data_IF_843324808674
#
_entry.id   IF_843324808674
#
_cell.length_a   1.000
_cell.length_b   1.000
_cell.length_c   1.000
_cell.angle_alpha   90.00
_cell.angle_beta   90.00
_cell.angle_gamma   90.00
#
_symmetry.space_group_name_H-M   'P 1'
#
loop_
_entity.id
_entity.type
_entity.pdbx_description
1 polymer ?
#
# COMPACT_ATOMS: atom_id res chain seq x y z
N UNK A 1 -51.02 -59.75 -29.08
CA UNK A 1 -49.85 -60.46 -30.17
C UNK A 1 -48.66 -59.37 -30.41
N UNK A 2 -47.71 -60.17 -29.97
CA UNK A 2 -46.48 -60.92 -30.64
C UNK A 2 -45.56 -59.41 -31.81
N UNK A 3 -44.14 -59.52 -31.10
CA UNK A 3 -43.56 -60.58 -31.05
C UNK A 3 -42.21 -59.85 -30.64
N UNK A 4 -40.93 -60.54 -30.07
CA UNK A 4 -39.45 -60.26 -29.76
C UNK A 4 -38.92 -59.94 -31.48
N UNK A 5 -37.66 -59.19 -31.14
CA UNK A 5 -37.15 -58.90 -32.61
C UNK A 5 -35.34 -59.19 -31.34
N UNK A 6 -34.46 -59.88 -31.71
CA UNK A 6 -33.39 -59.69 -31.34
C UNK A 6 -32.39 -59.52 -32.89
N UNK A 7 -31.41 -58.36 -31.96
CA UNK A 7 -30.24 -58.05 -32.94
C UNK A 7 -29.09 -58.07 -32.51
N UNK A 8 -27.42 -58.33 -32.61
CA UNK A 8 -26.44 -58.73 -32.26
C UNK A 8 -25.81 -57.58 -33.01
N UNK A 9 -24.99 -56.74 -32.36
CA UNK A 9 -23.23 -56.89 -33.19
C UNK A 9 -22.76 -55.79 -33.75
N UNK A 10 -22.09 -54.79 -32.98
CA UNK A 10 -20.50 -54.62 -33.31
C UNK A 10 -19.58 -54.05 -32.39
N UNK A 11 -18.62 -54.07 -31.96
CA UNK A 11 -17.54 -53.75 -31.64
C UNK A 11 -17.02 -52.54 -32.11
N UNK A 12 -16.89 -50.87 -31.20
CA UNK A 12 -15.97 -50.13 -31.89
C UNK A 12 -15.48 -49.49 -30.29
N UNK A 13 -13.96 -49.54 -30.23
CA UNK A 13 -13.20 -49.12 -29.40
C UNK A 13 -13.21 -47.83 -30.16
N UNK A 14 -13.24 -46.57 -29.06
CA UNK A 14 -12.30 -46.03 -29.00
C UNK A 14 -13.17 -43.99 -27.93
N UNK A 15 -12.16 -43.71 -26.96
CA UNK A 15 -12.37 -42.29 -27.07
C UNK A 15 -13.15 -42.02 -25.36
N UNK A 16 -12.69 -42.19 -23.99
CA UNK A 16 -11.23 -41.40 -24.15
C UNK A 16 -11.52 -40.01 -23.39
N UNK A 17 -11.58 -39.50 -22.45
CA UNK A 17 -11.84 -38.11 -21.79
C UNK A 17 -12.26 -36.85 -21.84
N UNK A 18 -13.22 -36.78 -21.96
CA UNK A 18 -14.17 -35.17 -21.79
C UNK A 18 -14.10 -34.61 -20.38
N UNK A 19 -13.71 -35.14 -19.46
CA UNK A 19 -14.12 -34.45 -17.99
C UNK A 19 -12.61 -33.97 -17.65
N UNK A 20 -11.49 -34.12 -18.19
CA UNK A 20 -10.18 -32.77 -18.06
C UNK A 20 -9.90 -32.11 -18.67
N UNK A 21 -10.63 -31.75 -19.94
CA UNK A 21 -10.61 -30.34 -20.48
C UNK A 21 -11.09 -29.46 -20.21
N UNK A 22 -11.79 -29.17 -19.11
CA UNK A 22 -12.54 -27.64 -18.58
C UNK A 22 -12.00 -27.23 -17.65
N UNK A 23 -10.50 -28.51 -17.04
CA UNK A 23 -10.34 -27.37 -15.58
C UNK A 23 -8.64 -26.74 -15.86
N UNK A 24 -8.51 -26.47 -17.21
CA UNK A 24 -6.76 -26.28 -17.67
C UNK A 24 -7.12 -24.69 -18.26
N UNK A 25 -7.90 -24.12 -18.17
CA UNK A 25 -8.29 -22.98 -19.10
C UNK A 25 -8.64 -21.66 -17.80
N UNK A 26 -8.47 -21.77 -16.54
CA UNK A 26 -8.13 -20.60 -15.37
C UNK A 26 -6.46 -20.88 -14.76
N UNK A 27 -5.83 -21.32 -15.37
CA UNK A 27 -4.33 -20.50 -14.83
C UNK A 27 -3.43 -19.75 -15.58
N UNK A 28 -3.97 -18.75 -14.85
CA UNK A 28 -3.50 -17.19 -15.12
C UNK A 28 -2.27 -17.36 -16.14
N UNK A 29 -2.01 -16.43 -17.25
CA UNK A 29 -0.63 -16.44 -18.02
C UNK A 29 0.26 -15.59 -17.17
N UNK A 30 0.75 -16.08 -16.36
CA UNK A 30 2.03 -14.94 -15.46
C UNK A 30 2.94 -15.01 -16.69
N UNK A 31 3.26 -14.01 -16.97
CA UNK A 31 4.77 -13.69 -17.44
C UNK A 31 5.30 -13.92 -16.13
N UNK A 32 6.24 -14.75 -16.35
CA UNK A 32 7.53 -14.66 -15.69
C UNK A 32 8.44 -13.97 -15.59
N UNK A 33 8.75 -12.37 -15.97
CA UNK A 33 9.33 -11.90 -16.80
C UNK A 33 10.51 -12.31 -16.05
N UNK A 34 11.59 -12.15 -16.58
CA UNK A 34 13.09 -12.72 -16.72
C UNK A 34 13.44 -11.48 -16.49
N UNK A 35 13.85 -11.46 -14.95
CA UNK A 35 14.50 -10.59 -13.88
C UNK A 35 16.27 -11.26 -14.62
N UNK A 36 16.68 -9.36 -15.16
CA UNK A 36 18.05 -9.89 -15.13
C UNK A 36 18.71 -8.93 -13.92
N UNK A 37 18.98 -10.14 -12.73
CA UNK A 37 19.58 -10.07 -11.85
C UNK A 37 21.31 -9.45 -11.90
N UNK A 38 21.78 -9.41 -13.43
CA UNK A 38 22.61 -8.63 -13.31
C UNK A 38 23.22 -7.12 -13.11
N UNK A 39 21.73 -6.93 -13.08
CA UNK A 39 21.87 -4.96 -13.22
C UNK A 39 21.12 -4.47 -12.11
N UNK A 40 20.98 -5.83 -11.38
CA UNK A 40 19.94 -5.40 -9.80
C UNK A 40 20.72 -5.26 -8.82
N UNK A 41 21.28 -4.46 -8.23
CA UNK A 41 22.56 -4.31 -7.19
C UNK A 41 21.44 -4.05 -5.70
N UNK A 42 22.36 -4.66 -5.00
CA UNK A 42 21.49 -4.41 -3.65
C UNK A 42 21.96 -3.28 -2.70
N UNK A 43 21.93 -2.83 -1.29
CA UNK A 43 22.19 -2.15 -0.52
C UNK A 43 24.05 -1.98 -0.66
N UNK A 44 24.79 -3.11 -0.97
CA UNK A 44 26.29 -3.54 -0.87
C UNK A 44 26.89 -3.80 -2.09
N UNK A 45 25.92 -3.45 -3.22
CA UNK A 45 26.46 -3.27 -4.89
C UNK A 45 26.52 -4.74 -5.17
N UNK A 46 26.09 -5.64 -4.65
CA UNK A 46 26.06 -7.53 -5.26
C UNK A 46 24.67 -7.46 -5.65
N UNK A 47 24.62 -8.34 -6.49
CA UNK A 47 23.84 -8.91 -7.88
C UNK A 47 22.89 -10.36 -7.15
N UNK A 48 23.94 -11.04 -7.02
CA UNK A 48 23.96 -12.43 -6.78
C UNK A 48 23.22 -13.10 -5.51
N UNK A 49 22.98 -12.17 -4.21
CA UNK A 49 22.77 -12.54 -3.17
C UNK A 49 21.26 -12.44 -3.10
N UNK A 50 20.84 -11.49 -3.55
CA UNK A 50 18.96 -11.57 -3.51
C UNK A 50 18.31 -12.25 -3.94
N UNK A 51 18.94 -12.93 -5.27
CA UNK A 51 17.88 -14.09 -5.93
C UNK A 51 18.23 -15.19 -4.97
N UNK A 52 19.92 -15.54 -4.28
CA UNK A 52 19.64 -16.60 -3.50
C UNK A 52 19.00 -17.09 -2.38
N UNK A 53 18.44 -15.66 -1.41
CA UNK A 53 17.88 -15.24 -0.64
C UNK A 53 16.41 -15.22 -1.02
N UNK A 54 16.01 -14.96 -1.67
CA UNK A 54 14.99 -15.32 -2.69
C UNK A 54 14.46 -16.79 -2.74
N UNK A 55 14.76 -17.35 -3.03
CA UNK A 55 15.27 -18.89 -3.42
C UNK A 55 14.69 -19.64 -2.12
N UNK A 56 15.94 -18.83 -0.70
CA UNK A 56 16.00 -20.06 0.41
C UNK A 56 14.51 -19.49 1.27
N UNK A 57 14.02 -18.06 1.32
CA UNK A 57 12.67 -17.89 1.94
C UNK A 57 11.53 -18.41 1.43
N UNK A 58 11.59 -19.09 -0.26
CA UNK A 58 10.53 -19.57 -0.28
C UNK A 58 10.00 -21.18 -0.13
N UNK A 59 11.38 -21.49 0.27
CA UNK A 59 11.16 -22.74 0.43
C UNK A 59 11.27 -22.88 2.53
N UNK A 60 12.17 -22.50 3.08
CA UNK A 60 12.00 -22.05 4.37
C UNK A 60 11.94 -20.65 4.94
N UNK A 61 10.71 -20.73 6.40
CA UNK A 61 10.83 -19.69 6.83
C UNK A 61 11.51 -19.31 7.70
N UNK A 62 12.87 -18.97 7.07
CA UNK A 62 14.26 -18.58 7.88
C UNK A 62 14.57 -17.16 8.47
N UNK A 63 14.15 -17.28 9.82
CA UNK A 63 14.38 -15.64 10.37
C UNK A 63 15.30 -14.83 9.90
N UNK A 64 16.99 -15.51 9.54
CA UNK A 64 18.19 -15.17 9.37
C UNK A 64 17.88 -14.35 7.99
N UNK A 65 17.15 -15.24 7.17
CA UNK A 65 17.60 -14.81 5.68
C UNK A 65 16.46 -14.13 5.46
N UNK A 66 15.17 -13.50 6.11
CA UNK A 66 14.50 -12.85 5.85
C UNK A 66 14.78 -11.05 6.29
N UNK A 67 15.96 -11.34 7.45
CA UNK A 67 16.32 -10.20 7.82
C UNK A 67 17.56 -9.29 7.07
N UNK A 68 18.18 -10.23 6.49
CA UNK A 68 19.63 -10.40 5.76
C UNK A 68 18.67 -9.32 4.46
N UNK A 69 17.38 -10.25 3.76
CA UNK A 69 17.03 -10.02 2.71
C UNK A 69 16.72 -8.45 2.87
N UNK A 70 15.71 -8.05 4.12
CA UNK A 70 15.19 -6.89 4.41
C UNK A 70 16.17 -5.97 4.49
N UNK A 71 17.11 -6.14 5.02
CA UNK A 71 19.02 -4.77 5.18
C UNK A 71 19.32 -4.75 3.65
N UNK A 72 19.05 -6.37 2.60
CA UNK A 72 19.22 -5.47 1.49
C UNK A 72 19.05 -4.99 0.11
N UNK A 73 17.31 -4.91 0.90
CA UNK A 73 16.10 -4.63 -0.05
C UNK A 73 15.74 -3.34 0.13
N UNK A 74 15.68 -2.98 1.35
CA UNK A 74 15.51 -1.53 2.64
C UNK A 74 16.48 -1.07 3.60
N UNK A 75 17.34 -0.51 2.89
CA UNK A 75 18.23 -0.06 4.09
C UNK A 75 17.61 1.25 4.99
N UNK A 76 17.80 0.64 5.97
CA UNK A 76 17.37 1.74 7.03
C UNK A 76 16.03 2.37 7.53
N UNK A 77 14.91 1.56 6.66
CA UNK A 77 13.83 1.81 6.44
C UNK A 77 13.39 3.21 5.06
N UNK A 78 14.26 3.64 4.82
CA UNK A 78 14.16 4.92 3.72
C UNK A 78 14.70 4.95 2.31
N UNK A 79 15.97 3.48 2.15
CA UNK A 79 16.16 3.32 0.88
C UNK A 79 16.19 2.65 0.10
N UNK A 80 15.48 2.52 -1.17
CA UNK A 80 15.16 1.02 -1.81
C UNK A 80 15.80 0.58 -3.29
N UNK A 81 16.87 -0.29 -3.02
CA UNK A 81 17.48 -0.60 -3.98
C UNK A 81 17.39 -1.29 -5.55
N UNK A 82 17.65 -1.34 -6.82
CA UNK A 82 16.86 -1.66 -8.24
C UNK A 82 16.45 -3.55 -7.67
N UNK A 83 17.71 -3.80 -6.95
CA UNK A 83 16.67 -5.20 -6.30
C UNK A 83 15.80 -5.21 -5.69
N UNK A 84 15.52 -4.75 -4.57
CA UNK A 84 13.92 -4.26 -4.08
C UNK A 84 12.73 -4.22 -5.24
N UNK A 85 12.72 -3.44 -5.89
CA UNK A 85 11.80 -3.55 -7.05
C UNK A 85 11.60 -4.38 -8.08
N UNK A 86 13.05 -5.11 -8.16
CA UNK A 86 13.48 -6.76 -9.04
C UNK A 86 12.47 -7.58 -8.13
N UNK A 87 12.97 -8.10 -6.63
CA UNK A 87 12.38 -8.73 -6.03
C UNK A 87 10.61 -8.64 -5.85
N UNK A 88 10.11 -7.47 -6.40
CA UNK A 88 8.62 -7.36 -5.37
C UNK A 88 7.40 -8.20 -6.30
N UNK A 89 7.70 -8.75 -7.25
CA UNK A 89 7.02 -9.80 -7.97
C UNK A 89 6.71 -11.39 -7.04
N UNK A 90 7.99 -11.04 -6.33
CA UNK A 90 8.60 -12.86 -6.19
C UNK A 90 7.57 -12.65 -4.35
N UNK A 91 7.77 -11.19 -3.87
CA UNK A 91 7.48 -11.09 -2.55
C UNK A 91 5.69 -11.06 -2.55
N UNK A 92 5.64 -10.47 -3.15
CA UNK A 92 4.21 -10.45 -3.19
C UNK A 92 3.24 -11.95 -3.97
N UNK A 93 3.66 -12.72 -4.20
CA UNK A 93 3.77 -14.07 -4.59
C UNK A 93 3.57 -14.90 -3.13
N UNK A 94 4.66 -14.97 -2.54
CA UNK A 94 4.48 -15.01 -1.06
C UNK A 94 3.87 -14.42 0.06
N UNK A 95 3.51 -13.09 -0.04
CA UNK A 95 2.87 -12.29 0.87
C UNK A 95 1.08 -12.77 0.90
N UNK A 96 0.66 -13.75 0.60
CA UNK A 96 -0.70 -14.50 0.79
C UNK A 96 -0.40 -15.46 2.24
N UNK A 97 0.95 -16.10 2.82
CA UNK A 97 1.46 -17.30 3.12
C UNK A 97 2.21 -16.62 4.14
N UNK A 98 3.50 -15.47 3.83
CA UNK A 98 3.79 -15.08 4.79
C UNK A 98 3.88 -13.88 5.10
N UNK A 99 3.85 -13.24 6.50
CA UNK A 99 3.67 -11.68 7.00
C UNK A 99 5.03 -10.99 6.97
N UNK A 100 6.11 -11.82 7.12
CA UNK A 100 7.66 -11.34 5.97
C UNK A 100 7.54 -10.64 5.00
N UNK A 101 7.41 -11.60 3.68
CA UNK A 101 7.19 -11.07 2.59
C UNK A 101 6.17 -10.14 2.54
N UNK A 102 4.84 -10.05 2.87
CA UNK A 102 3.85 -9.04 3.07
C UNK A 102 4.45 -7.61 3.20
N UNK A 103 5.21 -7.75 4.14
CA UNK A 103 5.70 -6.45 5.29
C UNK A 103 6.49 -5.59 4.60
N UNK A 104 7.56 -6.89 3.96
CA UNK A 104 8.97 -6.10 2.75
C UNK A 104 8.65 -5.87 1.66
N UNK A 105 6.92 -6.45 0.96
CA UNK A 105 6.66 -5.74 -0.41
C UNK A 105 5.96 -4.55 -0.37
N UNK A 106 5.60 -4.46 1.09
CA UNK A 106 4.98 -3.08 1.81
C UNK A 106 5.68 -1.81 1.74
N UNK A 107 7.17 -2.44 2.62
CA UNK A 107 7.94 -1.51 2.74
C UNK A 107 8.80 -1.20 1.19
N UNK A 108 9.00 -1.91 0.13
CA UNK A 108 9.48 -1.58 -0.84
C UNK A 108 8.51 -0.17 -1.57
N UNK A 109 7.40 -0.58 -1.53
CA UNK A 109 5.99 0.38 -2.20
C UNK A 109 6.09 1.78 -1.56
N UNK A 110 6.18 1.41 -0.22
CA UNK A 110 6.11 3.06 0.61
C UNK A 110 7.51 4.01 0.06
N UNK A 111 8.04 3.18 -0.60
CA UNK A 111 9.32 3.99 -0.78
C UNK A 111 9.27 4.05 -2.68
N UNK A 112 8.20 3.63 -3.60
CA UNK A 112 8.43 3.58 -4.73
C UNK A 112 8.52 5.16 -5.30
N UNK A 113 7.62 6.15 -4.74
CA UNK A 113 7.71 7.27 -5.51
C UNK A 113 9.24 8.48 -5.34
N UNK A 114 10.37 7.85 -4.77
CA UNK A 114 11.42 7.97 -4.49
C UNK A 114 11.98 7.90 -5.65
N UNK A 115 12.85 9.16 -5.96
CA UNK A 115 13.85 9.08 -7.41
C UNK A 115 14.88 7.84 -7.35
N UNK A 116 14.63 6.79 -7.74
CA UNK A 116 15.72 5.88 -8.05
C UNK A 116 16.22 5.27 -9.36
N UNK A 117 15.31 5.93 -10.27
CA UNK A 117 15.75 5.61 -11.47
C UNK A 117 15.35 3.79 -12.04
N UNK A 118 14.38 3.63 -10.73
CA UNK A 118 13.58 2.02 -11.17
C UNK A 118 11.75 2.39 -11.71
N UNK A 119 12.03 3.32 -12.31
CA UNK A 119 10.26 4.05 -12.91
C UNK A 119 10.03 2.59 -13.73
N UNK A 120 11.03 2.07 -14.41
CA UNK A 120 10.41 0.84 -15.57
C UNK A 120 10.28 -0.22 -14.80
N UNK A 121 11.16 -0.54 -13.96
CA UNK A 121 10.80 -1.63 -13.10
C UNK A 121 9.68 -2.11 -12.17
N UNK A 122 9.39 -0.48 -11.58
CA UNK A 122 8.20 -0.45 -10.92
C UNK A 122 6.71 -0.22 -12.03
N UNK A 123 6.90 -0.19 -13.08
CA UNK A 123 5.72 -0.74 -14.27
C UNK A 123 5.68 -1.78 -14.17
N UNK A 124 6.72 -2.26 -15.12
CA UNK A 124 6.77 -3.97 -15.05
C UNK A 124 5.87 -4.72 -13.61
N UNK A 125 5.46 -4.02 -12.48
CA UNK A 125 5.26 -5.01 -11.51
C UNK A 125 3.89 -4.39 -11.43
N UNK A 126 3.28 -3.76 -12.65
CA UNK A 126 1.77 -3.66 -12.17
C UNK A 126 0.53 -4.67 -11.82
N UNK A 127 0.93 -5.64 -12.52
CA UNK A 127 -0.38 -6.68 -12.49
C UNK A 127 0.04 -7.31 -10.68
N UNK A 128 1.30 -7.10 -10.54
CA UNK A 128 1.45 -8.00 -9.47
C UNK A 128 0.90 -7.29 -8.17
N UNK A 129 1.30 -5.39 -8.50
CA UNK A 129 1.11 -4.88 -7.24
C UNK A 129 -0.60 -4.17 -7.32
N UNK A 130 -1.28 -5.38 -8.41
CA UNK A 130 -2.69 -4.91 -8.22
C UNK A 130 -3.16 -5.97 -7.48
N UNK A 131 -2.90 -7.32 -7.26
CA UNK A 131 -3.06 -8.62 -6.86
C UNK A 131 -2.00 -7.82 -5.33
N UNK A 132 -1.63 -7.46 -4.92
CA UNK A 132 -1.29 -7.08 -3.64
C UNK A 132 -2.10 -6.10 -2.81
N UNK A 133 -2.74 -4.90 -3.47
CA UNK A 133 -3.62 -4.28 -3.23
C UNK A 133 -4.87 -5.20 -2.96
N UNK A 134 -5.41 -6.29 -3.31
CA UNK A 134 -6.41 -6.95 -2.97
C UNK A 134 -5.96 -8.12 -2.00
N UNK A 135 -4.84 -8.58 -1.55
CA UNK A 135 -4.46 -9.31 -0.77
C UNK A 135 -4.30 -8.17 0.79
N UNK A 136 -4.16 -6.92 0.55
CA UNK A 136 -3.59 -6.20 1.76
C UNK A 136 -5.13 -5.78 1.89
N UNK A 137 -6.27 -5.31 1.19
CA UNK A 137 -7.53 -4.91 1.46
C UNK A 137 -8.35 -6.28 2.30
N UNK A 138 -8.29 -7.46 2.17
CA UNK A 138 -8.37 -8.97 2.22
C UNK A 138 -7.97 -9.01 4.27
N UNK A 139 -6.31 -8.78 4.04
CA UNK A 139 -5.99 -8.47 5.24
C UNK A 139 -6.74 -7.81 6.27
N UNK A 140 -6.65 -6.06 5.86
CA UNK A 140 -7.27 -5.53 6.55
C UNK A 140 -8.45 -5.75 6.86
N UNK A 141 -9.34 -6.60 6.23
CA UNK A 141 -10.61 -6.79 6.86
C UNK A 141 -10.43 -7.97 8.19
N UNK A 142 -9.37 -8.79 8.36
CA UNK A 142 -8.78 -9.57 9.34
C UNK A 142 -8.56 -8.55 10.62
N UNK A 143 -8.87 -7.42 10.28
CA UNK A 143 -8.53 -6.43 11.98
C UNK A 143 -7.24 -6.75 12.22
N UNK A 144 -6.00 -6.82 11.36
CA UNK A 144 -4.35 -7.29 11.93
C UNK A 144 -4.59 -6.64 13.44
N UNK A 145 -3.49 -6.76 14.36
CA UNK A 145 -2.53 -6.24 15.11
C UNK A 145 -1.40 -5.48 14.44
N UNK A 146 -1.42 -4.08 14.99
CA UNK A 146 -1.00 -3.07 14.08
C UNK A 146 -1.64 -2.26 12.51
N UNK A 147 -2.57 -2.36 12.66
CA UNK A 147 -3.98 -1.83 11.30
C UNK A 147 -3.31 -0.74 10.66
N UNK A 148 -2.33 -0.06 11.56
CA UNK A 148 -2.31 1.28 10.78
C UNK A 148 -0.90 0.81 9.46
N UNK A 149 -0.40 -0.18 9.58
CA UNK A 149 0.92 -0.39 8.94
C UNK A 149 0.66 -0.77 7.73
N UNK A 150 -0.35 -2.30 7.49
CA UNK A 150 -1.14 -2.48 6.37
C UNK A 150 -1.66 -1.73 5.16
N UNK A 151 -2.45 -0.63 6.38
CA UNK A 151 -3.49 0.13 5.70
C UNK A 151 -1.99 1.21 4.84
N UNK A 152 -1.31 1.74 5.58
CA UNK A 152 -0.17 2.65 4.79
C UNK A 152 0.24 1.72 3.25
N UNK A 153 0.99 0.41 3.66
CA UNK A 153 0.89 -0.14 2.67
C UNK A 153 0.07 -0.14 1.60
N UNK A 154 -1.38 -0.61 1.70
CA UNK A 154 -2.16 -0.25 0.69
C UNK A 154 -2.65 1.02 0.07
N UNK A 155 -1.95 1.76 0.87
CA UNK A 155 -2.14 3.25 0.47
C UNK A 155 -0.91 3.51 -0.76
N UNK A 156 0.10 2.91 -0.88
CA UNK A 156 1.20 3.07 -0.84
C UNK A 156 0.97 2.21 -2.31
N UNK A 157 0.51 1.25 -2.36
CA UNK A 157 0.02 0.16 -3.45
C UNK A 157 -0.88 0.87 -4.15
N UNK A 158 -1.43 2.16 -3.58
CA UNK A 158 -2.82 2.77 -4.55
C UNK A 158 -1.70 4.11 -5.03
N UNK A 159 -0.60 3.83 -5.06
CA UNK A 159 0.06 5.23 -5.67
C UNK A 159 -0.01 6.42 -4.51
N UNK A 160 -0.58 6.74 -4.05
CA UNK A 160 -1.45 7.27 -2.73
C UNK A 160 0.13 7.61 -1.75
N UNK A 161 1.03 7.58 -2.06
CA UNK A 161 2.86 7.71 -1.07
C UNK A 161 2.83 9.04 -0.51
N UNK A 162 2.37 10.04 -0.96
CA UNK A 162 2.31 10.84 0.49
C UNK A 162 1.50 10.48 1.79
N UNK A 163 0.50 10.09 1.17
CA UNK A 163 -0.70 10.18 2.71
C UNK A 163 -0.42 8.73 3.33
N UNK A 164 0.56 7.68 2.18
CA UNK A 164 1.32 6.63 3.13
C UNK A 164 2.40 6.87 3.58
N UNK A 165 2.63 8.24 3.96
CA UNK A 165 4.61 8.52 4.29
C UNK A 165 4.02 9.34 5.48
N UNK A 166 2.50 9.95 5.96
CA UNK A 166 2.70 10.83 6.89
C UNK A 166 1.58 10.47 7.66
N UNK A 167 0.51 9.72 7.10
CA UNK A 167 -0.59 9.19 8.16
C UNK A 167 -0.17 8.62 9.40
N UNK A 168 -0.80 9.22 10.41
CA UNK A 168 -0.49 8.58 11.71
C UNK A 168 -1.77 7.56 12.12
N UNK A 169 -1.45 7.00 13.41
CA UNK A 169 -2.97 6.70 13.87
C UNK A 169 -3.82 7.99 14.85
N UNK A 170 -3.29 8.97 14.87
CA UNK A 170 -3.94 9.97 15.22
C UNK A 170 -3.84 10.46 16.73
N UNK A 171 -2.94 9.69 17.02
CA UNK A 171 -2.81 9.56 18.25
C UNK A 171 -1.92 10.80 19.16
N UNK A 172 -1.13 11.54 18.26
CA UNK A 172 -0.08 12.68 17.90
C UNK A 172 0.30 13.26 16.64
N UNK A 173 -0.57 13.21 16.00
CA UNK A 173 -0.16 13.51 14.26
C UNK A 173 -0.05 15.23 14.39
N UNK A 174 1.08 15.84 13.79
CA UNK A 174 1.20 17.01 13.27
C UNK A 174 1.64 17.23 11.96
N UNK A 175 0.94 18.39 11.24
CA UNK A 175 0.84 18.87 9.99
C UNK A 175 1.73 19.87 9.77
N UNK A 176 2.59 20.22 9.45
CA UNK A 176 2.81 21.94 9.05
C UNK A 176 2.23 22.06 7.70
N UNK A 177 1.44 22.92 7.58
CA UNK A 177 0.76 23.62 6.13
C UNK A 177 1.33 25.43 6.02
N UNK A 178 1.49 25.97 4.82
CA UNK A 178 1.50 27.19 4.25
C UNK A 178 0.19 27.40 4.29
N UNK A 179 -0.10 28.85 4.96
CA UNK A 179 -1.67 29.10 4.78
C UNK A 179 -1.90 29.79 2.98
N UNK A 180 -2.70 29.06 2.39
CA UNK A 180 -2.47 29.64 1.01
C UNK A 180 -3.04 30.94 0.57
N UNK A 181 -3.40 31.87 1.93
CA UNK A 181 -3.85 33.55 1.68
C UNK A 181 -2.45 34.41 1.82
N UNK A 182 -1.93 34.01 3.07
CA UNK A 182 -0.76 34.38 3.51
C UNK A 182 0.42 34.04 3.60
N UNK A 183 0.82 32.69 3.04
CA UNK A 183 1.82 32.32 3.72
C UNK A 183 2.51 31.94 4.70
N UNK A 184 2.14 32.03 5.86
CA UNK A 184 2.16 31.96 7.16
C UNK A 184 1.94 30.78 7.14
N UNK A 185 3.12 29.84 7.96
CA UNK A 185 3.12 28.03 8.22
C UNK A 185 2.16 28.10 9.58
N UNK A 186 1.77 27.46 9.55
CA UNK A 186 0.40 26.81 10.35
C UNK A 186 0.10 25.15 10.77
N UNK A 187 0.67 25.14 12.25
CA UNK A 187 0.44 23.37 12.43
C UNK A 187 -0.98 23.23 12.93
N UNK A 188 -1.28 22.21 12.03
CA UNK A 188 -2.29 21.53 12.20
C UNK A 188 -2.09 20.52 13.45
N UNK A 189 -2.62 20.14 14.13
CA UNK A 189 -3.01 19.11 15.52
C UNK A 189 -3.80 18.49 15.32
N UNK A 190 -4.24 16.56 14.98
CA UNK A 190 -5.11 16.40 15.16
C UNK A 190 -4.80 14.94 16.02
N UNK A 191 -5.47 14.55 17.43
CA UNK A 191 -5.81 13.34 17.85
C UNK A 191 -5.87 13.98 19.59
N UNK A 192 -5.34 13.43 20.66
CA UNK A 192 -5.53 12.93 21.99
C UNK A 192 -5.42 14.24 22.51
N UNK A 193 -4.29 15.76 21.93
CA UNK A 193 -4.12 16.45 22.69
C UNK A 193 -5.11 17.94 21.75
N UNK A 194 -6.51 17.55 20.97
CA UNK A 194 -6.93 18.36 20.69
C UNK A 194 -7.00 18.48 19.16
N UNK A 195 -7.96 18.64 18.23
CA UNK A 195 -8.19 19.08 16.68
C UNK A 195 -7.83 20.73 16.72
N UNK A 196 -6.87 20.98 16.52
CA UNK A 196 -6.72 22.96 16.05
C UNK A 196 -5.78 23.41 15.19
N UNK A 197 -5.87 24.43 14.47
CA UNK A 197 -4.98 25.13 13.96
C UNK A 197 -3.88 26.01 14.69
N UNK A 198 -2.57 26.31 14.57
CA UNK A 198 -2.00 27.19 15.33
C UNK A 198 -0.76 27.85 14.60
N UNK A 199 -0.14 28.57 15.40
CA UNK A 199 1.16 29.24 15.06
C UNK A 199 1.86 28.60 16.36
N UNK A 200 3.15 27.74 15.59
CA UNK A 200 4.29 27.49 16.50
C UNK A 200 4.73 28.47 17.11
N UNK A 201 5.15 28.66 18.29
CA UNK A 201 6.04 30.03 18.51
C UNK A 201 7.19 28.36 19.57
N UNK A 202 7.73 29.30 19.63
CA UNK A 202 9.44 28.31 20.08
C UNK A 202 9.52 28.03 21.60
N UNK A 203 8.79 28.98 22.71
CA UNK A 203 9.10 29.23 23.51
C UNK A 203 7.41 29.03 24.15
N UNK A 204 6.40 29.14 23.84
CA UNK A 204 4.90 28.90 24.10
C UNK A 204 4.32 27.79 23.56
N UNK A 205 4.84 27.21 22.80
CA UNK A 205 3.83 25.99 21.86
C UNK A 205 3.25 26.76 20.92
N UNK A 206 2.27 25.97 20.81
CA UNK A 206 1.24 26.10 20.05
C UNK A 206 0.08 27.38 20.37
N UNK A 207 0.48 28.62 20.01
CA UNK A 207 -0.53 29.87 20.17
C UNK A 207 -1.92 30.08 18.95
N UNK A 208 -2.75 31.15 19.63
CA UNK A 208 -3.92 31.43 18.67
C UNK A 208 -4.65 30.20 18.29
N UNK A 209 -4.76 29.21 18.82
CA UNK A 209 -5.07 27.75 18.63
C UNK A 209 -7.05 28.26 17.88
N UNK A 210 -7.15 27.51 16.69
CA UNK A 210 -8.76 27.78 16.37
C UNK A 210 -8.88 26.06 16.22
N UNK A 211 -10.26 25.80 16.29
CA UNK A 211 -10.77 24.58 16.62
C UNK A 211 -11.12 24.06 15.09
N UNK A 212 -10.48 22.90 14.60
CA UNK A 212 -10.88 22.63 13.15
C UNK A 212 -11.83 22.03 12.91
N UNK A 213 -12.55 21.86 11.38
CA UNK A 213 -14.27 21.63 11.09
C UNK A 213 -13.84 20.37 10.67
N UNK A 214 -13.80 19.33 10.81
CA UNK A 214 -14.24 17.81 10.22
C UNK A 214 -15.11 17.96 9.05
N UNK A 215 -14.74 17.28 8.06
CA UNK A 215 -15.33 17.03 7.40
C UNK A 215 -16.38 15.93 7.18
N UNK A 216 -17.83 16.41 6.88
CA UNK A 216 -18.66 15.35 6.63
C UNK A 216 -18.82 14.18 5.41
N UNK A 217 -19.24 12.60 5.68
CA UNK A 217 -19.39 12.17 5.20
C UNK A 217 -19.75 12.50 3.71
N UNK A 218 -20.47 13.65 3.51
CA UNK A 218 -20.70 13.70 1.74
C UNK A 218 -20.34 14.52 1.40
N UNK A 219 -18.98 15.57 2.59
CA UNK A 219 -18.33 16.25 1.79
C UNK A 219 -16.40 15.67 1.32
N UNK A 220 -16.32 14.41 2.10
CA UNK A 220 -15.14 13.60 1.89
C UNK A 220 -15.67 12.88 0.15
N UNK A 221 -14.58 12.77 -0.23
CA UNK A 221 -14.50 12.80 -1.70
C UNK A 221 -12.88 11.43 -2.18
N UNK A 222 -12.84 10.68 -3.09
CA UNK A 222 -12.03 10.53 -3.60
C UNK A 222 -10.55 9.85 -2.84
N UNK A 223 -9.41 9.79 -2.53
CA UNK A 223 -9.11 8.91 -1.47
C UNK A 223 -9.36 9.35 0.01
N UNK A 224 -9.86 10.54 0.57
CA UNK A 224 -10.17 10.65 2.07
C UNK A 224 -11.75 9.84 2.32
N UNK A 225 -12.79 9.57 1.32
CA UNK A 225 -13.63 9.01 1.28
C UNK A 225 -13.07 7.46 1.59
N UNK A 226 -12.36 6.89 0.91
CA UNK A 226 -12.24 6.03 0.95
C UNK A 226 -11.57 5.34 2.42
N UNK A 227 -10.42 6.38 2.81
CA UNK A 227 -9.85 5.81 3.86
C UNK A 227 -10.78 6.01 5.00
N UNK A 228 -11.52 6.82 4.96
CA UNK A 228 -12.58 6.99 5.80
C UNK A 228 -13.22 5.43 6.23
N UNK A 229 -13.92 5.23 4.52
CA UNK A 229 -15.06 3.78 4.64
C UNK A 229 -14.32 2.60 5.17
N UNK A 230 -12.78 2.67 4.41
CA UNK A 230 -12.47 1.71 4.96
C UNK A 230 -11.92 1.28 6.43
N UNK A 231 -11.47 2.45 7.03
CA UNK A 231 -11.76 2.48 8.33
C UNK A 231 -12.98 2.38 9.29
N UNK A 232 -13.92 2.46 9.21
CA UNK A 232 -15.16 2.25 9.42
C UNK A 232 -16.00 1.06 9.15
N UNK A 233 -15.34 0.58 8.05
CA UNK A 233 -15.70 -1.06 8.02
C UNK A 233 -14.97 -1.83 8.68
N UNK A 234 -13.40 -1.67 9.05
CA UNK A 234 -12.70 -2.29 9.57
C UNK A 234 -12.62 -2.15 11.00
N UNK A 235 -13.65 -1.33 11.52
CA UNK A 235 -14.09 -1.00 13.00
C UNK A 235 -13.15 0.05 13.31
N UNK A 236 -11.91 0.95 13.06
CA UNK A 236 -11.16 1.84 13.50
C UNK A 236 -11.76 3.39 13.46
N UNK A 237 -12.76 3.67 14.45
CA UNK A 237 -13.72 4.87 14.68
C UNK A 237 -12.68 6.14 14.71
N UNK A 238 -11.62 5.88 16.05
CA UNK A 238 -10.23 7.25 15.98
C UNK A 238 -10.07 7.44 14.64
N UNK A 239 -9.55 6.35 14.05
CA UNK A 239 -8.90 6.53 12.63
C UNK A 239 -9.62 7.55 11.29
N UNK A 240 -11.07 6.81 11.53
CA UNK A 240 -12.40 7.32 10.45
C UNK A 240 -12.37 9.20 11.28
N UNK A 241 -12.24 9.18 12.49
CA UNK A 241 -12.27 10.66 13.10
C UNK A 241 -11.31 11.14 12.86
N UNK A 242 -10.00 10.60 13.02
CA UNK A 242 -8.96 11.61 12.70
C UNK A 242 -8.99 12.34 11.10
N UNK A 243 -9.19 10.57 10.03
CA UNK A 243 -9.33 11.21 8.59
C UNK A 243 -10.47 11.88 8.41
N UNK A 244 -11.04 12.29 9.28
CA UNK A 244 -12.43 13.13 8.87
C UNK A 244 -12.04 14.75 9.33
N UNK A 245 -10.96 14.67 10.18
CA UNK A 245 -10.38 16.17 10.50
C UNK A 245 -9.72 16.64 9.36
N UNK A 246 -8.65 15.71 9.02
CA UNK A 246 -7.19 15.46 7.99
C UNK A 246 -8.01 16.19 6.73
N UNK A 247 -9.20 15.52 6.37
CA UNK A 247 -9.52 15.73 4.82
C UNK A 247 -10.87 17.08 5.36
N UNK A 248 -10.79 17.69 6.79
CA UNK A 248 -11.77 18.65 6.66
C UNK A 248 -10.87 20.51 6.52
N UNK A 249 -11.35 20.92 7.13
CA UNK A 249 -10.97 22.37 7.24
C UNK A 249 -10.41 23.01 8.35
N UNK A 250 -9.23 23.69 8.07
CA UNK A 250 -8.19 24.86 9.04
C UNK A 250 -8.76 26.42 9.05
N UNK A 251 -8.55 26.94 9.86
CA UNK A 251 -8.32 28.53 10.02
C UNK A 251 -7.12 28.77 10.01
N UNK A 252 -6.90 29.84 9.42
CA UNK A 252 -5.30 30.45 9.62
C UNK A 252 -5.60 31.55 10.73
N UNK A 253 -4.41 31.39 11.89
CA UNK A 253 -4.71 32.07 13.12
C UNK A 253 -4.41 33.12 12.72
N UNK A 254 -3.62 34.05 11.81
CA UNK A 254 -2.87 35.28 11.47
C UNK A 254 -4.24 35.80 10.66
N UNK A 255 -4.70 35.18 9.37
CA UNK A 255 -5.59 36.01 8.28
C UNK A 255 -6.73 35.43 8.40
N UNK A 256 -7.31 34.84 9.52
CA UNK A 256 -8.26 34.28 9.39
C UNK A 256 -9.07 33.30 7.82
N UNK A 257 -8.02 32.76 7.07
CA UNK A 257 -8.64 32.41 5.56
C UNK A 257 -8.54 30.92 6.35
N UNK A 258 -9.63 30.41 5.74
CA UNK A 258 -10.48 29.01 5.85
C UNK A 258 -9.86 28.35 4.73
N UNK A 259 -9.35 27.09 4.87
CA UNK A 259 -8.63 26.37 3.49
C UNK A 259 -8.75 24.98 4.03
N UNK A 260 -8.91 24.12 3.08
CA UNK A 260 -9.11 22.65 2.84
C UNK A 260 -7.67 21.80 3.63
N UNK A 261 -7.33 21.00 4.65
CA UNK A 261 -6.32 20.65 5.00
C UNK A 261 -5.44 19.84 4.05
N UNK A 262 -6.43 18.33 3.50
CA UNK A 262 -5.49 17.88 2.59
C UNK A 262 -5.53 18.30 1.02
N UNK A 263 -5.86 19.46 0.61
CA UNK A 263 -5.99 19.72 -0.10
C UNK A 263 -4.75 20.55 -0.69
N UNK A 264 -4.05 21.27 0.92
CA UNK A 264 -2.52 22.62 0.62
C UNK A 264 -1.73 20.94 1.15
N UNK A 265 -1.81 19.86 1.69
CA UNK A 265 -0.83 19.08 1.95
C UNK A 265 -0.46 18.16 0.81
N UNK A 266 -1.39 17.72 0.11
CA UNK A 266 -0.93 17.01 -1.00
C UNK A 266 -0.50 17.66 -2.62
N UNK A 267 -0.64 19.26 -2.29
CA UNK A 267 -0.45 20.30 -3.42
C UNK A 267 1.34 20.43 -3.00
N UNK A 268 1.90 20.58 -1.26
CA UNK A 268 3.10 20.55 -0.99
C UNK A 268 3.92 19.35 -1.25
N UNK A 269 2.71 18.28 -1.07
CA UNK A 269 3.91 16.58 -0.91
C UNK A 269 3.59 15.28 -2.21
N UNK A 270 2.26 15.86 -2.90
CA UNK A 270 1.73 14.81 -3.92
C UNK A 270 3.30 14.79 -5.02
N UNK A 271 3.79 13.58 -4.72
CA UNK A 271 5.03 13.06 -5.74
C UNK A 271 4.73 13.57 -7.66
N UNK A 272 5.51 14.41 -8.57
CA UNK A 272 5.19 14.76 -9.28
C UNK A 272 5.81 13.75 -10.17
N UNK A 273 4.68 12.48 -10.18
CA UNK A 273 5.30 11.60 -11.14
C UNK A 273 5.55 11.64 -12.94
N UNK A 274 6.65 11.34 -13.42
CA UNK A 274 6.91 11.65 -14.62
C UNK A 274 6.56 10.53 -15.59
#
# INVERSE_FOLDING_TARGET
MAARGFGRGTWGLSGGSETEASTRAAVGRFNAQVVNWTQMHDCYGDVDRVPALLELVELEDNAEAWEELGYRLVLEHDVVFPAGFAALPRLIRLASRSARARGLAGAILRRAAGHHGCDDLLADCADAIAEFRELLDRHLQSRPVGYLGPLLDLLAAKEEYHWSAVLGDFTDDFYHLACPNCAVEVTIAIGDYGCYSAIRDWHLGDVDRRGLRPASFEELSGIGRWMHETAVRDGHEALADGIAYLFGKAQCPLCAAVFNIADEYSSANCPVLR
#
